data_IF_995550817436
#
_entry.id   IF_995550817436
#
_cell.length_a   1.000
_cell.length_b   1.000
_cell.length_c   1.000
_cell.angle_alpha   90.00
_cell.angle_beta   90.00
_cell.angle_gamma   90.00
#
_symmetry.space_group_name_H-M   'P 1'
#
loop_
_entity.id
_entity.type
_entity.pdbx_description
1 polymer ?
#
# COMPACT_ATOMS: atom_id res chain seq x y z
N UNK A 1 37.10 -61.36 31.40
CA UNK A 1 36.71 -60.70 30.14
C UNK A 1 36.38 -59.93 30.71
N UNK A 2 36.44 -58.31 30.38
CA UNK A 2 35.69 -57.38 30.30
C UNK A 2 36.43 -56.30 29.30
N UNK A 3 36.31 -56.40 28.02
CA UNK A 3 36.59 -55.16 27.34
C UNK A 3 36.09 -55.81 25.99
N UNK A 4 34.78 -54.72 25.61
CA UNK A 4 34.22 -54.25 24.47
C UNK A 4 33.14 -53.51 25.02
N UNK A 5 32.98 -52.35 25.32
CA UNK A 5 32.20 -51.53 25.52
C UNK A 5 32.33 -50.26 25.21
N UNK A 6 33.88 -49.70 25.00
CA UNK A 6 34.35 -48.25 24.68
C UNK A 6 34.12 -48.04 23.64
N UNK A 7 34.12 -48.81 21.80
CA UNK A 7 34.17 -48.70 20.57
C UNK A 7 32.23 -48.28 20.30
N UNK A 8 31.39 -48.70 21.52
CA UNK A 8 30.54 -48.45 20.27
C UNK A 8 29.51 -46.78 20.83
N UNK A 9 30.50 -46.25 22.56
CA UNK A 9 29.81 -45.08 22.79
C UNK A 9 30.43 -43.91 21.78
N UNK A 10 31.48 -44.06 21.01
CA UNK A 10 32.29 -43.01 20.02
C UNK A 10 31.23 -42.93 18.52
N UNK A 11 30.61 -44.32 18.55
CA UNK A 11 30.03 -44.27 16.79
C UNK A 11 28.59 -44.13 17.34
N UNK A 12 28.43 -43.88 18.25
CA UNK A 12 26.79 -43.42 18.71
C UNK A 12 26.53 -42.24 18.43
N UNK A 13 28.03 -41.23 19.36
CA UNK A 13 28.27 -39.97 19.42
C UNK A 13 27.96 -39.40 18.17
N UNK A 14 29.28 -39.82 16.78
CA UNK A 14 29.14 -39.23 15.61
C UNK A 14 28.54 -39.63 14.94
N UNK A 15 27.40 -40.59 15.20
CA UNK A 15 25.88 -40.92 14.67
C UNK A 15 24.84 -39.50 14.87
N UNK A 16 24.86 -39.37 16.26
CA UNK A 16 23.79 -38.33 16.82
C UNK A 16 24.51 -36.83 16.13
N UNK A 17 25.78 -36.47 16.45
CA UNK A 17 26.13 -35.66 15.67
C UNK A 17 25.69 -35.17 14.20
N UNK A 18 26.15 -36.32 13.19
CA UNK A 18 25.71 -36.32 12.04
C UNK A 18 24.42 -35.86 11.79
N UNK A 19 23.47 -36.40 12.30
CA UNK A 19 21.68 -36.31 12.45
C UNK A 19 21.29 -34.91 12.52
N UNK A 20 22.18 -34.52 13.94
CA UNK A 20 21.84 -33.02 14.59
C UNK A 20 21.99 -31.84 13.11
N UNK A 21 23.29 -32.08 12.53
CA UNK A 21 23.68 -31.26 11.61
C UNK A 21 22.90 -31.27 10.20
N UNK A 22 21.95 -32.67 10.06
CA UNK A 22 21.60 -32.93 9.01
C UNK A 22 20.30 -32.49 9.33
N UNK A 23 19.59 -32.32 10.51
CA UNK A 23 18.42 -31.78 10.59
C UNK A 23 18.52 -29.78 11.05
N UNK A 24 19.50 -29.75 11.38
CA UNK A 24 19.68 -28.25 10.93
C UNK A 24 19.68 -27.80 9.68
N UNK A 25 20.71 -28.65 8.68
CA UNK A 25 20.50 -28.09 7.51
C UNK A 25 19.29 -27.98 6.59
N UNK A 26 18.55 -29.38 6.84
CA UNK A 26 17.14 -29.26 6.65
C UNK A 26 16.19 -28.20 6.99
N UNK A 27 16.05 -27.90 8.50
CA UNK A 27 15.42 -26.68 8.72
C UNK A 27 15.91 -25.77 7.95
N UNK A 28 16.90 -25.01 8.18
CA UNK A 28 17.82 -24.25 7.08
C UNK A 28 17.37 -23.90 5.94
N UNK A 29 17.32 -25.26 5.21
CA UNK A 29 16.62 -25.38 3.75
C UNK A 29 15.46 -24.76 3.72
N UNK A 30 14.04 -25.42 4.58
CA UNK A 30 13.05 -25.26 4.95
C UNK A 30 12.77 -23.82 4.74
N UNK A 31 13.14 -23.00 5.73
CA UNK A 31 13.19 -21.30 5.92
C UNK A 31 13.69 -20.90 5.23
N UNK A 32 14.35 -21.14 4.38
CA UNK A 32 14.96 -20.30 2.99
C UNK A 32 13.99 -19.93 2.14
N UNK A 33 13.31 -21.56 2.04
CA UNK A 33 11.69 -22.01 0.63
C UNK A 33 10.90 -21.35 1.19
N UNK A 34 10.98 -21.08 2.27
CA UNK A 34 9.59 -19.84 3.33
C UNK A 34 9.26 -18.82 3.02
N UNK A 35 10.76 -18.07 2.94
CA UNK A 35 11.02 -16.93 2.77
C UNK A 35 10.18 -16.70 1.39
N UNK A 36 9.32 -15.93 1.53
CA UNK A 36 8.19 -15.13 0.20
C UNK A 36 9.22 -14.08 -0.48
N UNK A 37 10.01 -14.38 -0.97
CA UNK A 37 10.50 -13.30 -1.87
C UNK A 37 9.13 -12.76 -2.47
N UNK A 38 8.84 -11.36 -2.38
CA UNK A 38 7.53 -10.55 -3.06
C UNK A 38 7.58 -10.42 -4.35
N UNK A 39 6.90 -11.48 -5.27
CA UNK A 39 6.54 -11.07 -6.62
C UNK A 39 7.18 -10.06 -7.30
N UNK A 40 8.65 -9.80 -7.99
CA UNK A 40 8.94 -8.32 -8.79
C UNK A 40 7.88 -7.68 -9.24
N UNK A 41 6.95 -8.46 -9.99
CA UNK A 41 6.17 -7.73 -10.53
C UNK A 41 4.47 -7.03 -10.28
N UNK A 42 4.61 -7.78 -9.04
CA UNK A 42 4.21 -7.03 -7.78
C UNK A 42 4.34 -5.43 -7.42
N UNK A 43 5.32 -5.63 -6.91
CA UNK A 43 5.95 -3.98 -6.49
C UNK A 43 5.51 -3.61 -7.78
N UNK A 44 6.26 -3.67 -8.59
CA UNK A 44 6.17 -2.91 -10.15
C UNK A 44 4.90 -2.20 -10.21
N UNK A 45 3.89 -3.19 -9.93
CA UNK A 45 2.00 -2.50 -10.59
C UNK A 45 1.97 -1.66 -9.35
N UNK A 46 1.99 -2.21 -7.98
CA UNK A 46 1.91 -1.14 -6.60
C UNK A 46 2.59 0.30 -6.74
N UNK A 47 3.87 0.26 -7.53
CA UNK A 47 4.54 1.72 -7.52
C UNK A 47 3.92 2.77 -8.90
N UNK A 48 3.13 2.07 -9.73
CA UNK A 48 2.52 2.76 -10.52
C UNK A 48 1.34 2.90 -10.28
N UNK A 49 0.61 2.51 -9.51
CA UNK A 49 -0.45 3.15 -8.89
C UNK A 49 -0.33 3.54 -8.01
N UNK A 50 0.46 3.95 -6.82
CA UNK A 50 0.94 4.79 -5.79
C UNK A 50 1.01 5.78 -6.71
N UNK A 51 2.00 5.67 -7.93
CA UNK A 51 2.41 7.46 -8.69
C UNK A 51 1.06 7.74 -9.02
N UNK A 52 0.15 7.07 -10.06
CA UNK A 52 -0.91 7.27 -10.81
C UNK A 52 -2.05 8.43 -9.29
N UNK A 53 -2.17 7.64 -8.14
CA UNK A 53 -2.71 8.61 -7.68
C UNK A 53 -2.25 9.23 -6.89
N UNK A 54 -0.43 9.86 -6.62
CA UNK A 54 -0.01 10.66 -6.23
C UNK A 54 -0.09 11.76 -7.44
N UNK A 55 0.32 11.95 -8.53
CA UNK A 55 0.41 12.42 -9.46
C UNK A 55 -1.11 13.16 -9.76
N UNK A 56 -2.90 12.41 -9.60
CA UNK A 56 -3.99 12.91 -9.57
C UNK A 56 -4.15 14.06 -8.70
N UNK A 57 -3.36 14.13 -7.38
CA UNK A 57 -3.90 14.78 -6.20
C UNK A 57 -2.98 16.35 -6.76
N UNK A 58 -1.64 15.81 -7.17
CA UNK A 58 -0.71 17.03 -7.40
C UNK A 58 -1.51 17.84 -8.52
N UNK A 59 -1.91 17.07 -9.76
CA UNK A 59 -2.94 17.55 -10.46
C UNK A 59 -4.30 18.35 -9.73
N UNK A 60 -4.71 17.71 -9.24
CA UNK A 60 -5.90 18.68 -8.56
C UNK A 60 -5.48 19.90 -7.15
N UNK A 61 -4.32 19.79 -6.85
CA UNK A 61 -4.18 20.57 -6.38
C UNK A 61 -3.42 22.15 -7.49
N UNK A 62 -2.71 21.64 -8.23
CA UNK A 62 -2.34 22.87 -9.11
C UNK A 62 -3.60 22.71 -10.34
N UNK A 63 -4.44 22.77 -10.27
CA UNK A 63 -5.73 23.48 -11.05
C UNK A 63 -5.89 24.67 -10.72
N UNK A 64 -6.39 25.80 -11.48
CA UNK A 64 -6.44 27.07 -10.80
C UNK A 64 -7.80 27.46 -10.68
N UNK A 65 -8.34 28.04 -9.89
CA UNK A 65 -9.63 28.29 -9.21
C UNK A 65 -9.68 29.64 -10.16
N UNK A 66 -10.93 29.87 -10.86
CA UNK A 66 -11.42 31.01 -11.34
C UNK A 66 -11.76 32.09 -10.40
N UNK A 67 -11.68 32.03 -9.11
CA UNK A 67 -11.64 32.78 -8.13
C UNK A 67 -10.05 33.26 -7.37
N UNK A 68 -9.99 34.53 -8.07
CA UNK A 68 -8.71 34.92 -7.17
C UNK A 68 -8.31 35.09 -5.57
N UNK A 69 -9.60 34.72 -4.67
CA UNK A 69 -9.34 34.06 -3.34
C UNK A 69 -8.64 33.21 -3.02
N UNK A 70 -8.35 32.03 -4.24
CA UNK A 70 -8.25 31.10 -3.64
C UNK A 70 -7.01 30.49 -4.22
N UNK A 71 -5.95 29.96 -3.98
CA UNK A 71 -4.74 29.21 -4.43
C UNK A 71 -5.12 27.91 -5.56
N UNK A 72 -6.25 27.27 -5.50
CA UNK A 72 -6.63 26.24 -6.23
C UNK A 72 -7.77 26.00 -6.24
N UNK A 73 -8.44 25.62 -7.23
CA UNK A 73 -9.87 24.56 -7.07
C UNK A 73 -10.09 24.21 -5.59
N UNK A 74 -9.30 23.33 -5.88
CA UNK A 74 -9.64 21.94 -4.33
C UNK A 74 -9.98 22.92 -3.60
N UNK A 75 -8.94 23.79 -3.44
CA UNK A 75 -8.58 24.74 -2.18
C UNK A 75 -10.45 25.50 -2.16
N UNK A 76 -11.45 25.85 -3.36
CA UNK A 76 -12.16 26.87 -3.19
C UNK A 76 -13.31 25.21 -3.07
N UNK A 77 -13.21 24.48 -3.30
CA UNK A 77 -14.39 22.75 -3.15
C UNK A 77 -14.61 22.73 -1.43
N UNK A 78 -13.02 22.54 -0.75
CA UNK A 78 -13.29 22.25 0.57
C UNK A 78 -13.64 23.46 1.67
N UNK A 79 -13.15 24.52 0.87
CA UNK A 79 -13.89 25.87 1.78
C UNK A 79 -15.39 26.42 1.78
N UNK A 80 -15.46 25.62 0.59
CA UNK A 80 -17.10 25.93 0.49
C UNK A 80 -17.73 24.86 0.48
N UNK A 81 -17.57 23.32 1.36
CA UNK A 81 -17.90 22.29 1.69
C UNK A 81 -18.13 21.87 0.61
N UNK A 82 -17.91 21.65 -0.36
CA UNK A 82 -18.66 21.13 -1.85
C UNK A 82 -17.51 19.78 -2.50
N UNK A 83 -17.39 18.73 -0.85
CA UNK A 83 -16.75 17.67 -0.71
C UNK A 83 -17.05 16.50 -2.34
N UNK A 84 -17.95 16.15 -2.15
CA UNK A 84 -17.91 16.03 -4.10
C UNK A 84 -17.63 16.19 -5.12
N UNK A 85 -17.61 17.55 -5.53
CA UNK A 85 -16.29 17.79 -6.16
C UNK A 85 -15.22 18.38 -5.80
N UNK A 86 -14.92 18.37 -4.73
CA UNK A 86 -13.44 18.14 -4.42
C UNK A 86 -12.85 17.36 -4.77
N UNK A 87 -13.48 15.72 -4.74
CA UNK A 87 -13.30 14.56 -4.53
C UNK A 87 -13.45 13.97 -6.56
N UNK A 88 -14.37 14.47 -6.85
CA UNK A 88 -14.53 14.34 -8.09
C UNK A 88 -13.34 15.08 -9.05
N UNK A 89 -12.97 15.98 -8.50
CA UNK A 89 -11.62 16.80 -9.42
C UNK A 89 -10.74 15.81 -8.86
N UNK A 90 -10.32 15.31 -8.26
CA UNK A 90 -9.36 14.33 -7.32
C UNK A 90 -9.35 12.98 -8.81
N UNK A 91 -10.03 12.46 -9.00
CA UNK A 91 -10.94 11.18 -9.33
C UNK A 91 -10.71 12.20 -11.11
N UNK A 92 -11.22 13.06 -11.07
CA UNK A 92 -10.78 13.08 -13.10
C UNK A 92 -9.29 13.37 -13.60
N UNK A 93 -8.44 13.67 -12.19
CA UNK A 93 -6.82 13.42 -12.58
C UNK A 93 -6.40 11.84 -12.49
N UNK A 94 -6.89 10.82 -12.62
CA UNK A 94 -6.87 9.31 -12.44
C UNK A 94 -6.38 9.17 -14.18
N UNK A 95 -5.50 8.36 -14.26
CA UNK A 95 -5.48 7.81 -15.77
C UNK A 95 -6.63 6.80 -16.02
N UNK A 96 -6.95 6.70 -17.62
CA UNK A 96 -8.25 6.08 -18.14
C UNK A 96 -7.74 4.64 -17.58
N UNK A 97 -7.14 3.94 -17.27
CA UNK A 97 -7.11 2.61 -16.48
C UNK A 97 -6.83 2.51 -15.35
N UNK A 98 -7.24 3.04 -14.10
CA UNK A 98 -7.12 3.63 -13.02
C UNK A 98 -8.80 4.26 -12.52
N UNK A 99 -9.55 3.16 -11.74
CA UNK A 99 -10.01 3.58 -10.62
C UNK A 99 -10.10 4.10 -9.67
N UNK A 100 -10.92 5.04 -8.96
CA UNK A 100 -10.71 5.09 -7.18
C UNK A 100 -11.18 5.89 -6.58
N UNK A 101 -11.12 5.56 -5.10
CA UNK A 101 -12.09 5.84 -4.24
C UNK A 101 -11.71 7.14 -3.21
N UNK A 102 -12.24 8.26 -2.87
CA UNK A 102 -11.65 9.84 -2.63
C UNK A 102 -12.11 9.17 -1.44
N UNK A 103 -11.67 9.74 -0.05
CA UNK A 103 -11.96 10.02 1.38
C UNK A 103 -11.38 11.03 1.71
N UNK A 104 -11.96 12.33 2.38
CA UNK A 104 -12.41 13.26 3.09
C UNK A 104 -12.35 13.41 4.57
N UNK A 105 -11.74 13.60 5.32
CA UNK A 105 -11.89 13.84 6.59
C UNK A 105 -11.73 15.26 7.54
N UNK A 106 -11.83 15.98 8.03
CA UNK A 106 -11.64 17.39 8.68
C UNK A 106 -11.30 17.50 10.22
N UNK A 107 -10.36 17.81 10.73
CA UNK A 107 -9.67 18.19 12.02
C UNK A 107 -9.35 16.73 12.53
N UNK A 108 -9.47 15.57 12.10
CA UNK A 108 -9.03 14.32 12.94
C UNK A 108 -10.61 13.94 13.28
N UNK A 109 -11.38 14.28 12.34
CA UNK A 109 -12.75 13.36 12.06
C UNK A 109 -12.23 12.28 11.27
N UNK A 110 -13.98 11.79 11.18
CA UNK A 110 -13.64 10.03 10.56
C UNK A 110 -13.43 10.45 9.26
N UNK A 111 -12.92 9.61 8.71
CA UNK A 111 -13.06 10.03 6.95
C UNK A 111 -14.35 8.92 6.28
N UNK A 112 -14.70 10.31 5.16
CA UNK A 112 -16.20 9.59 4.33
C UNK A 112 -15.73 9.88 3.22
N UNK A 113 -16.38 8.93 2.28
CA UNK A 113 -16.09 8.47 0.91
C UNK A 113 -17.18 10.20 0.29
N UNK A 114 -16.55 10.85 -0.86
CA UNK A 114 -17.33 11.21 -1.78
C UNK A 114 -16.94 11.26 -2.90
N UNK A 115 -17.53 12.05 -3.75
CA UNK A 115 -17.55 12.08 -5.23
C UNK A 115 -17.98 10.60 -5.84
N UNK A 116 -18.17 10.45 -6.80
CA UNK A 116 -18.27 9.58 -8.10
C UNK A 116 -17.30 8.09 -7.80
N UNK A 117 -16.94 7.46 -6.94
CA UNK A 117 -16.97 6.75 -6.29
C UNK A 117 -16.92 5.40 -7.10
N UNK A 118 -16.49 4.74 -7.37
CA UNK A 118 -16.90 2.95 -7.34
C UNK A 118 -15.99 1.72 -6.50
N UNK A 119 -16.77 0.98 -5.93
CA UNK A 119 -15.93 -0.34 -5.20
C UNK A 119 -14.72 -0.90 -5.96
N UNK A 120 -14.09 -0.79 -4.88
CA UNK A 120 -12.53 -1.50 -5.49
C UNK A 120 -12.59 -2.87 -5.91
N UNK A 121 -11.88 -3.57 -7.18
CA UNK A 121 -11.78 -5.01 -8.00
C UNK A 121 -10.56 -5.26 -7.90
N UNK A 122 -10.05 -5.99 -7.05
CA UNK A 122 -8.76 -6.78 -6.86
C UNK A 122 -7.55 -5.83 -6.02
N UNK A 123 -6.43 -5.71 -6.59
CA UNK A 123 -5.81 -4.93 -5.40
C UNK A 123 -5.64 -3.32 -5.82
N UNK A 124 -5.81 -2.72 -4.53
CA UNK A 124 -5.69 -1.58 -4.26
C UNK A 124 -4.75 -1.07 -3.47
N UNK A 125 -3.90 0.06 -4.11
CA UNK A 125 -2.97 1.05 -3.53
C UNK A 125 -3.87 2.42 -2.50
N UNK A 126 -3.62 2.96 -1.21
CA UNK A 126 -4.35 4.15 -1.10
C UNK A 126 -3.11 5.18 -0.40
N UNK A 127 -3.46 6.15 -1.27
CA UNK A 127 -2.57 7.33 -1.35
C UNK A 127 -2.95 8.46 0.10
N UNK A 128 -2.43 8.79 0.75
CA UNK A 128 -2.67 10.10 1.57
C UNK A 128 -2.28 11.24 1.74
N UNK A 129 -2.71 12.31 1.81
CA UNK A 129 -2.55 13.48 1.37
C UNK A 129 -2.87 14.48 2.22
N UNK A 130 -2.20 15.48 2.89
CA UNK A 130 -2.29 16.45 3.99
C UNK A 130 -2.85 18.09 3.09
N UNK A 131 -4.02 18.58 3.48
CA UNK A 131 -3.74 20.00 3.17
C UNK A 131 -4.21 20.57 4.37
N UNK A 132 -3.63 21.73 4.68
CA UNK A 132 -4.21 22.95 5.58
C UNK A 132 -4.52 24.29 4.63
N UNK A 133 -5.65 24.33 5.50
CA UNK A 133 -6.70 25.58 4.75
C UNK A 133 -7.01 26.23 6.00
N UNK A 134 -6.88 27.75 5.94
CA UNK A 134 -6.66 28.56 7.36
C UNK A 134 -6.37 28.04 8.51
N UNK A 135 -7.33 27.57 9.72
CA UNK A 135 -7.29 26.81 10.53
C UNK A 135 -7.89 25.43 10.69
N UNK A 136 -8.10 24.99 9.64
CA UNK A 136 -8.41 23.59 9.10
C UNK A 136 -7.41 22.65 8.61
N UNK A 137 -7.18 21.12 9.12
CA UNK A 137 -6.09 20.43 8.51
C UNK A 137 -7.33 19.18 7.84
N UNK A 138 -7.58 19.30 6.36
CA UNK A 138 -7.83 18.42 5.49
C UNK A 138 -6.67 17.37 5.80
N UNK A 139 -7.92 15.50 5.55
CA UNK A 139 -6.57 14.52 5.39
C UNK A 139 -7.71 14.35 4.10
N UNK A 140 -6.88 14.14 2.67
CA UNK A 140 -7.43 13.58 1.83
C UNK A 140 -6.64 11.86 1.96
N UNK A 141 -7.44 10.97 1.58
CA UNK A 141 -7.56 9.41 1.20
C UNK A 141 -7.56 9.38 -0.50
N UNK A 142 -6.81 8.47 -1.08
CA UNK A 142 -7.44 8.24 -2.07
C UNK A 142 -6.78 6.91 -2.60
N UNK A 143 -7.99 6.02 -2.60
CA UNK A 143 -7.59 4.49 -3.07
C UNK A 143 -7.31 4.35 -4.78
N UNK A 144 -6.83 3.46 -5.29
CA UNK A 144 -6.83 3.72 -6.68
C UNK A 144 -6.54 2.04 -7.03
N UNK A 145 -7.29 1.83 -8.06
CA UNK A 145 -7.13 0.06 -8.54
C UNK A 145 -7.23 0.07 -10.03
N UNK A 146 -6.49 -1.02 -10.42
CA UNK A 146 -6.81 -1.10 -12.06
C UNK A 146 -8.30 -0.85 -12.49
N UNK A 147 -8.96 -0.58 -13.55
CA UNK A 147 -10.03 -0.78 -13.65
C UNK A 147 -10.02 -2.38 -14.64
N UNK A 148 -11.31 -2.96 -13.82
CA UNK A 148 -11.49 -4.37 -14.65
C UNK A 148 -10.31 -5.48 -13.53
N UNK A 149 -9.74 -4.68 -12.55
CA UNK A 149 -9.50 -5.84 -11.69
C UNK A 149 -7.72 -6.40 -11.76
N UNK A 150 -7.39 -5.39 -12.56
CA UNK A 150 -5.64 -5.98 -13.16
C UNK A 150 -5.31 -7.29 -12.57
N UNK A 151 -4.60 -7.78 -13.11
CA UNK A 151 -3.90 -9.42 -13.74
C UNK A 151 -2.99 -9.42 -12.73
#
# INVERSE_FOLDING_TARGET
MRGSTRFDDEGQIHVLEMLTLFWLFFMSAIFILRIEVPDPPSIAVDATLELSGEDALRMARAEVSNNSSFDSLLHEHLQNRNLDSACDLILEGLEATVDGRCWLAMDGSASQVYGSSTSPIGRTETVHSMLQQESHLWTISLDVWYRGGGI
#
